data_IF_859572718095
#
_entry.id   IF_859572718095
#
_cell.length_a   1.000
_cell.length_b   1.000
_cell.length_c   1.000
_cell.angle_alpha   90.00
_cell.angle_beta   90.00
_cell.angle_gamma   90.00
#
_symmetry.space_group_name_H-M   'P 1'
#
loop_
_entity.id
_entity.type
_entity.pdbx_description
1 polymer ?
#
# COMPACT_ATOMS: atom_id res chain seq x y z
N UNK A 1 -60.50 29.40 10.83
CA UNK A 1 -59.60 29.61 9.90
C UNK A 1 -58.32 29.93 11.05
N UNK A 2 -57.23 29.89 9.92
CA UNK A 2 -55.69 29.70 10.47
C UNK A 2 -55.08 30.93 9.96
N UNK A 3 -54.34 31.80 10.53
CA UNK A 3 -53.79 33.06 9.83
C UNK A 3 -52.48 32.85 8.76
N UNK A 4 -53.07 33.51 7.52
CA UNK A 4 -52.27 32.61 6.90
C UNK A 4 -50.51 33.09 6.80
N UNK A 5 -50.61 34.21 7.70
CA UNK A 5 -49.13 34.80 8.46
C UNK A 5 -48.22 34.23 9.47
N UNK A 6 -49.09 33.15 10.10
CA UNK A 6 -48.70 32.23 11.26
C UNK A 6 -48.28 31.03 11.07
N UNK A 7 -48.98 30.59 9.43
CA UNK A 7 -48.65 29.58 8.77
C UNK A 7 -47.42 29.56 7.79
N UNK A 8 -46.86 30.78 7.48
CA UNK A 8 -45.71 31.17 7.30
C UNK A 8 -44.70 31.20 8.17
N UNK A 9 -44.85 31.78 9.23
CA UNK A 9 -44.00 31.71 10.70
C UNK A 9 -44.06 30.06 10.88
N UNK A 10 -44.57 29.45 11.13
CA UNK A 10 -44.71 27.63 11.41
C UNK A 10 -43.40 27.02 10.57
N UNK A 11 -43.57 27.18 9.12
CA UNK A 11 -43.24 26.81 8.32
C UNK A 11 -41.73 27.07 8.10
N UNK A 12 -41.46 28.64 8.14
CA UNK A 12 -40.07 29.18 8.62
C UNK A 12 -39.16 28.44 9.46
N UNK A 13 -39.79 28.57 11.00
CA UNK A 13 -39.08 27.70 12.04
C UNK A 13 -39.01 26.35 11.98
N UNK A 14 -39.63 25.59 11.27
CA UNK A 14 -39.26 24.07 10.64
C UNK A 14 -38.51 24.30 9.68
N UNK A 15 -37.98 24.83 9.22
CA UNK A 15 -36.76 25.09 7.89
C UNK A 15 -35.64 25.22 9.08
N UNK A 16 -35.84 26.17 9.78
CA UNK A 16 -34.55 27.20 10.29
C UNK A 16 -34.15 25.58 11.16
N UNK A 17 -34.87 24.63 11.78
CA UNK A 17 -34.76 23.89 12.69
C UNK A 17 -34.05 22.37 11.68
N UNK A 18 -34.81 22.39 10.43
CA UNK A 18 -34.03 21.17 9.26
C UNK A 18 -33.03 21.22 9.23
N UNK A 19 -32.23 22.66 9.24
CA UNK A 19 -31.21 23.25 8.39
C UNK A 19 -30.31 23.02 9.82
N UNK A 20 -30.66 23.12 11.22
CA UNK A 20 -29.44 23.17 11.86
C UNK A 20 -29.55 21.78 12.18
N UNK A 21 -30.26 20.53 11.70
CA UNK A 21 -30.25 19.52 11.90
C UNK A 21 -29.09 19.05 10.64
N UNK A 22 -29.33 20.03 9.55
CA UNK A 22 -28.12 18.69 8.80
C UNK A 22 -26.96 19.39 8.94
N UNK A 23 -26.86 20.81 9.51
CA UNK A 23 -25.29 21.25 9.73
C UNK A 23 -24.67 20.70 10.90
N UNK A 24 -26.08 19.39 11.93
CA UNK A 24 -25.26 18.85 12.91
C UNK A 24 -24.79 17.46 12.93
N UNK A 25 -25.91 17.27 11.63
CA UNK A 25 -25.20 15.74 10.82
C UNK A 25 -23.45 15.75 10.77
N UNK A 26 -23.06 14.54 11.08
CA UNK A 26 -21.70 14.21 10.69
C UNK A 26 -21.44 14.15 9.48
N UNK A 27 -20.37 14.47 8.75
CA UNK A 27 -19.99 14.68 7.32
C UNK A 27 -20.27 12.83 7.01
N UNK A 28 -21.18 12.71 6.11
CA UNK A 28 -21.21 11.14 5.55
C UNK A 28 -19.39 10.98 5.34
N UNK A 29 -19.71 9.62 6.33
CA UNK A 29 -18.19 9.01 5.81
C UNK A 29 -18.16 8.53 4.19
N UNK A 30 -17.22 9.34 3.78
CA UNK A 30 -17.19 9.11 2.64
C UNK A 30 -16.12 7.69 2.21
N UNK A 31 -16.50 7.05 1.52
CA UNK A 31 -15.90 6.11 0.76
C UNK A 31 -14.46 5.97 0.57
N UNK A 32 -14.48 7.19 0.30
CA UNK A 32 -13.20 7.18 -0.88
C UNK A 32 -11.50 7.63 0.25
N UNK A 33 -12.14 8.24 1.96
CA UNK A 33 -11.01 7.88 2.51
C UNK A 33 -10.22 6.65 2.49
N UNK A 34 -10.82 5.26 2.49
CA UNK A 34 -9.96 4.16 2.03
C UNK A 34 -9.58 3.57 0.91
N UNK A 35 -9.82 4.74 0.03
CA UNK A 35 -9.21 4.45 -1.55
C UNK A 35 -7.75 5.35 -1.20
N UNK A 36 -7.55 6.39 -0.30
CA UNK A 36 -6.17 6.82 -0.38
C UNK A 36 -5.28 6.53 0.60
N UNK A 37 -5.51 5.41 1.12
CA UNK A 37 -5.09 4.87 2.26
C UNK A 37 -4.28 3.28 1.08
N UNK A 38 -4.44 2.62 0.15
CA UNK A 38 -4.40 1.95 -0.60
C UNK A 38 -3.89 1.88 -2.07
N UNK A 39 -3.11 1.57 -2.82
CA UNK A 39 -2.23 1.91 -4.24
C UNK A 39 -2.20 0.77 -5.24
N UNK A 40 -2.49 0.69 -6.33
CA UNK A 40 -2.66 -0.12 -7.38
C UNK A 40 -0.83 -0.32 -7.77
N UNK A 41 -0.66 -1.67 -8.60
CA UNK A 41 0.69 -1.50 -9.52
C UNK A 41 0.78 -0.67 -10.51
N UNK A 42 -0.16 -0.02 -10.77
CA UNK A 42 -0.66 0.79 -11.93
C UNK A 42 0.12 2.16 -11.59
N UNK A 43 -0.03 2.52 -10.36
CA UNK A 43 0.18 3.96 -9.84
C UNK A 43 1.43 3.80 -9.53
N UNK A 44 2.04 2.21 -8.56
CA UNK A 44 3.66 2.02 -8.22
C UNK A 44 4.38 2.26 -9.46
N UNK A 45 3.82 1.87 -10.81
CA UNK A 45 4.66 2.31 -11.84
C UNK A 45 4.66 3.59 -12.22
N UNK A 46 4.00 4.63 -11.92
CA UNK A 46 4.18 5.83 -12.40
C UNK A 46 4.92 6.34 -11.54
N UNK A 47 5.04 6.09 -10.11
CA UNK A 47 5.61 6.88 -9.25
C UNK A 47 7.44 6.49 -9.53
N UNK A 48 7.32 5.24 -9.62
CA UNK A 48 8.95 4.47 -9.47
C UNK A 48 9.16 4.73 -11.30
N UNK A 49 9.15 5.63 -11.83
CA UNK A 49 10.03 6.15 -12.99
C UNK A 49 11.08 5.78 -13.58
N UNK A 50 11.37 4.95 -14.60
CA UNK A 50 12.63 4.15 -14.50
C UNK A 50 13.11 3.25 -13.93
N UNK A 51 12.33 2.20 -13.09
CA UNK A 51 12.36 0.87 -12.70
C UNK A 51 11.33 0.22 -13.77
N UNK A 52 12.55 -1.29 -13.96
CA UNK A 52 11.51 -2.26 -14.46
C UNK A 52 10.73 -2.54 -14.03
N UNK A 53 9.51 -3.17 -14.87
CA UNK A 53 8.71 -3.73 -14.32
C UNK A 53 8.60 -5.25 -13.47
N UNK A 54 9.77 -6.16 -13.73
CA UNK A 54 10.06 -7.24 -13.34
C UNK A 54 10.95 -6.97 -11.81
N UNK A 55 11.57 -6.09 -11.56
CA UNK A 55 11.94 -5.45 -10.54
C UNK A 55 10.97 -5.33 -9.94
N UNK A 56 9.97 -4.43 -9.94
CA UNK A 56 8.80 -3.94 -9.19
C UNK A 56 8.17 -4.97 -8.58
N UNK A 57 8.01 -6.11 -9.50
CA UNK A 57 7.33 -7.23 -9.26
C UNK A 57 7.77 -8.05 -8.48
N UNK A 58 9.17 -8.59 -8.39
CA UNK A 58 10.17 -8.79 -7.60
C UNK A 58 9.79 -8.40 -6.19
N UNK A 59 9.87 -7.17 -5.94
CA UNK A 59 10.37 -6.14 -4.72
C UNK A 59 8.58 -6.17 -4.15
N UNK A 60 7.66 -5.95 -5.16
CA UNK A 60 5.92 -5.84 -4.71
C UNK A 60 5.49 -7.58 -4.48
N UNK A 61 6.10 -8.75 -4.49
CA UNK A 61 5.39 -9.80 -4.48
C UNK A 61 4.43 -9.91 -3.47
N UNK A 62 3.42 -10.20 -3.15
CA UNK A 62 2.60 -10.44 -2.59
C UNK A 62 2.48 -11.18 -1.11
N UNK A 63 3.60 -12.05 -1.04
CA UNK A 63 4.46 -12.59 0.29
C UNK A 63 5.27 -11.40 1.13
N UNK A 64 5.81 -10.64 0.46
CA UNK A 64 6.70 -10.07 0.95
C UNK A 64 5.91 -8.74 2.00
N UNK A 65 5.02 -8.06 1.52
CA UNK A 65 4.47 -6.73 1.95
C UNK A 65 3.19 -6.88 2.60
N UNK A 66 2.98 -6.25 4.08
CA UNK A 66 2.04 -7.38 5.06
C UNK A 66 0.62 -5.91 4.68
N UNK A 67 -0.34 -6.74 4.55
CA UNK A 67 -1.61 -5.89 4.60
C UNK A 67 -1.98 -5.97 3.33
N UNK A 68 -1.63 -6.32 2.58
CA UNK A 68 -2.31 -6.38 0.90
C UNK A 68 -3.15 -7.08 0.75
N UNK A 69 -4.25 -5.91 0.23
CA UNK A 69 -5.59 -7.06 -0.28
C UNK A 69 -5.71 -7.16 -1.36
N UNK A 70 -6.52 -7.95 -1.59
CA UNK A 70 -6.74 -8.53 -3.16
C UNK A 70 -8.26 -8.48 -3.15
N UNK A 71 -8.16 -7.66 -3.99
CA UNK A 71 -9.41 -7.42 -5.00
C UNK A 71 -10.10 -7.85 -5.92
N UNK A 72 -10.46 -9.01 -6.19
CA UNK A 72 -10.60 -9.95 -7.30
C UNK A 72 -9.15 -10.26 -8.30
N UNK A 73 -8.78 -9.71 -9.41
CA UNK A 73 -7.42 -9.92 -10.16
C UNK A 73 -6.34 -8.96 -9.26
N UNK A 74 -6.99 -7.78 -8.82
CA UNK A 74 -6.07 -6.88 -8.53
C UNK A 74 -5.43 -7.13 -7.17
N UNK A 75 -4.02 -6.86 -6.99
CA UNK A 75 -3.41 -6.36 -5.69
C UNK A 75 -3.34 -4.96 -5.32
N UNK A 76 -3.92 -4.51 -3.81
CA UNK A 76 -3.76 -3.13 -3.27
C UNK A 76 -2.97 -3.50 -2.30
N UNK A 77 -1.86 -2.57 -2.23
CA UNK A 77 -0.70 -2.11 -1.34
C UNK A 77 -1.16 -0.91 -0.16
N UNK A 78 -0.53 -0.95 1.28
CA UNK A 78 -0.91 -0.18 2.03
C UNK A 78 0.09 1.10 1.40
N UNK A 79 -0.45 2.79 1.07
CA UNK A 79 0.09 3.21 0.14
C UNK A 79 1.83 4.13 1.10
N UNK A 80 1.32 4.33 2.69
CA UNK A 80 2.24 3.99 3.15
C UNK A 80 3.77 3.26 3.54
N UNK A 81 3.50 2.10 3.19
CA UNK A 81 4.42 1.16 3.32
C UNK A 81 5.29 0.77 1.67
N UNK A 82 4.57 0.91 0.68
CA UNK A 82 4.14 1.45 -0.69
C UNK A 82 6.16 2.44 -0.95
N UNK A 83 5.65 4.00 -0.30
CA UNK A 83 6.60 5.05 -0.27
C UNK A 83 7.72 4.51 0.55
N UNK A 84 7.53 4.07 2.12
CA UNK A 84 8.47 3.40 2.82
C UNK A 84 9.60 2.18 1.78
N UNK A 85 9.23 1.74 1.36
CA UNK A 85 9.72 0.79 -0.16
C UNK A 85 10.32 1.25 -0.19
N UNK A 86 9.71 2.71 -1.38
CA UNK A 86 10.62 3.77 -2.25
C UNK A 86 11.75 4.51 -1.80
N UNK A 87 11.45 5.33 -0.59
CA UNK A 87 12.46 5.63 0.25
C UNK A 87 13.71 4.69 0.67
N UNK A 88 13.41 3.69 1.23
CA UNK A 88 14.90 2.77 1.47
C UNK A 88 15.62 1.75 0.29
N UNK A 89 14.62 1.94 -1.01
CA UNK A 89 15.10 1.66 -2.49
C UNK A 89 15.54 3.21 -2.93
N UNK A 90 15.53 4.22 -2.71
CA UNK A 90 15.84 5.51 -3.34
C UNK A 90 17.55 5.81 -2.46
N UNK A 91 17.54 5.24 -1.45
CA UNK A 91 18.23 5.73 -0.50
C UNK A 91 19.45 4.22 -0.67
N UNK A 92 20.16 4.44 -2.00
CA UNK A 92 21.37 3.98 -1.74
C UNK A 92 22.31 5.19 -0.68
N UNK A 93 22.58 4.22 0.15
CA UNK A 93 23.45 4.66 0.87
C UNK A 93 24.39 4.10 0.37
N UNK A 94 25.26 4.98 0.11
CA UNK A 94 26.64 3.81 -1.09
C UNK A 94 27.07 2.74 -0.31
N UNK A 95 26.51 2.15 -0.42
CA UNK A 95 27.09 0.64 -0.06
C UNK A 95 29.01 0.37 -0.38
N UNK A 96 29.66 1.14 0.41
CA UNK A 96 31.21 0.93 0.23
C UNK A 96 31.32 -0.63 -0.31
N UNK A 97 32.31 -0.32 -0.78
CA UNK A 97 32.50 -1.64 -1.75
C UNK A 97 33.03 -2.74 -0.64
N UNK A 98 33.77 -2.33 0.35
CA UNK A 98 33.33 -3.44 1.84
C UNK A 98 32.15 -3.96 1.91
N UNK A 99 31.30 -3.56 1.87
CA UNK A 99 29.98 -4.37 2.05
C UNK A 99 29.42 -5.09 1.22
N UNK A 100 29.73 -4.58 0.10
CA UNK A 100 29.64 -5.64 -1.18
C UNK A 100 30.16 -6.95 -1.48
N UNK A 101 31.50 -6.77 -0.80
CA UNK A 101 32.56 -7.71 -0.48
C UNK A 101 32.25 -8.61 0.16
N UNK A 102 31.91 -8.69 1.62
CA UNK A 102 31.30 -9.52 2.46
C UNK A 102 30.00 -10.00 1.88
N UNK A 103 29.20 -9.99 1.57
CA UNK A 103 27.65 -10.24 0.58
C UNK A 103 28.11 -11.04 -0.62
N UNK A 104 29.02 -10.46 -1.35
CA UNK A 104 29.54 -11.63 -2.48
C UNK A 104 30.22 -13.12 -1.80
N UNK A 105 30.96 -12.75 -0.89
CA UNK A 105 31.61 -13.84 -0.33
C UNK A 105 30.97 -14.96 0.82
N UNK A 106 29.80 -14.20 1.79
CA UNK A 106 28.71 -15.45 1.49
C UNK A 106 27.68 -15.38 0.53
N UNK A 107 27.72 -15.00 -0.68
CA UNK A 107 26.92 -16.13 -1.10
C UNK A 107 27.59 -17.52 -1.93
N UNK A 108 28.49 -16.64 -2.45
CA UNK A 108 29.81 -17.76 -2.81
C UNK A 108 30.10 -19.16 -1.60
N UNK A 109 29.85 -18.87 -0.66
CA UNK A 109 29.98 -19.75 0.49
C UNK A 109 29.13 -20.53 0.90
N UNK A 110 27.37 -20.21 0.38
CA UNK A 110 26.54 -20.78 0.63
C UNK A 110 26.51 -21.54 -0.66
N UNK A 111 26.87 -21.34 -1.90
CA UNK A 111 26.80 -21.78 -3.09
C UNK A 111 27.58 -23.14 -3.14
N UNK A 112 28.92 -22.95 -2.40
CA UNK A 112 29.84 -24.19 -2.25
C UNK A 112 29.56 -25.33 -1.38
N UNK A 113 28.76 -24.67 -0.13
CA UNK A 113 27.99 -25.68 0.93
C UNK A 113 27.17 -26.01 0.17
N UNK A 114 25.81 -26.26 -0.24
CA UNK A 114 24.68 -26.63 -1.13
C UNK A 114 25.32 -27.72 -1.99
N UNK A 115 26.68 -27.18 -2.72
CA UNK A 115 27.21 -28.29 -3.75
C UNK A 115 28.02 -29.59 -3.36
N UNK A 116 28.70 -28.98 -1.63
CA UNK A 116 29.47 -30.29 -1.12
C UNK A 116 28.38 -31.35 -0.20
N UNK A 117 27.54 -30.72 -0.15
CA UNK A 117 26.43 -31.62 0.27
C UNK A 117 25.31 -32.80 -0.55
N UNK A 118 25.83 -32.00 -1.80
CA UNK A 118 24.97 -32.78 -3.34
C UNK A 118 26.11 -34.35 -2.90
N UNK A 119 27.39 -34.18 -2.92
CA UNK A 119 28.48 -35.20 -3.28
C UNK A 119 28.51 -36.39 -2.16
N UNK A 120 27.77 -36.34 -1.35
CA UNK A 120 27.24 -37.13 -0.13
C UNK A 120 26.24 -37.82 0.19
N UNK A 121 25.37 -38.16 -1.19
CA UNK A 121 24.37 -38.86 -1.17
C UNK A 121 24.81 -40.20 -1.69
N UNK A 122 24.96 -41.58 -0.91
CA UNK A 122 25.29 -42.54 -1.45
C UNK A 122 24.29 -43.12 -2.43
N UNK A 123 24.82 -43.59 -3.62
CA UNK A 123 23.58 -44.14 -4.47
C UNK A 123 23.17 -45.99 -3.26
N UNK A 124 22.14 -45.84 -3.58
CA UNK A 124 21.23 -47.00 -2.79
C UNK A 124 21.29 -47.97 -3.95
N UNK A 125 22.61 -48.72 -4.15
CA UNK A 125 22.24 -49.93 -4.67
C UNK A 125 20.73 -50.85 -4.40
#
# INVERSE_FOLDING_TARGET
MQNPFELISDRLTNIEALLIEIRHQPPPKTLDQDLDLYVDFAWIMNVCIGVPETTLRGKFSSKKIPNTKKIGKRLLYPKAIVLKIIEDSGSSVAVTNDQLGQNADRQIDERLATQSQKQKRPKRG
#
